data_IF_922377997513
#
_entry.id   IF_922377997513
#
_cell.length_a   1.000
_cell.length_b   1.000
_cell.length_c   1.000
_cell.angle_alpha   90.00
_cell.angle_beta   90.00
_cell.angle_gamma   90.00
#
_symmetry.space_group_name_H-M   'P 1'
#
loop_
_entity.id
_entity.type
_entity.pdbx_description
1 polymer ?
#
# COMPACT_ATOMS: atom_id res chain seq x y z
N UNK A 1 3.01 -12.44 -15.28
CA UNK A 1 2.92 -10.96 -15.86
C UNK A 1 2.93 -9.92 -14.86
N UNK A 2 2.29 -10.48 -13.54
CA UNK A 2 2.85 -9.58 -12.24
C UNK A 2 4.28 -9.39 -11.78
N UNK A 3 5.27 -10.18 -12.39
CA UNK A 3 6.75 -9.80 -11.83
C UNK A 3 7.48 -9.13 -12.33
N UNK A 4 6.75 -8.74 -13.78
CA UNK A 4 7.95 -8.54 -14.79
C UNK A 4 7.42 -6.46 -15.21
N UNK A 5 6.26 -6.51 -14.19
CA UNK A 5 5.63 -4.96 -14.48
C UNK A 5 6.03 -4.32 -13.00
N UNK A 6 6.16 -4.81 -11.89
CA UNK A 6 6.24 -3.79 -10.96
C UNK A 6 8.02 -3.39 -10.76
N UNK A 7 8.96 -3.99 -11.06
CA UNK A 7 10.38 -3.76 -10.75
C UNK A 7 11.02 -2.69 -12.13
N UNK A 8 10.82 -3.31 -13.37
CA UNK A 8 11.66 -2.37 -14.32
C UNK A 8 11.61 -0.70 -14.16
N UNK A 9 13.15 -0.29 -13.89
CA UNK A 9 13.29 1.27 -13.75
C UNK A 9 13.05 1.52 -12.35
N UNK A 10 13.06 0.65 -11.02
CA UNK A 10 12.62 0.81 -9.65
C UNK A 10 14.04 0.16 -9.17
N UNK A 11 15.39 -0.15 -9.66
CA UNK A 11 16.45 -0.43 -9.02
C UNK A 11 17.00 0.46 -7.80
N UNK A 12 17.03 1.78 -8.05
CA UNK A 12 17.86 2.62 -7.24
C UNK A 12 16.89 3.31 -6.11
N UNK A 13 15.41 3.02 -6.21
CA UNK A 13 14.66 2.66 -5.07
C UNK A 13 15.01 1.42 -4.26
N UNK A 14 14.63 0.16 -4.70
CA UNK A 14 15.59 -1.34 -4.28
C UNK A 14 16.43 -0.64 -3.22
N UNK A 15 17.61 -0.43 -4.10
CA UNK A 15 18.79 0.06 -3.42
C UNK A 15 19.13 1.11 -2.05
N UNK A 16 17.78 1.80 -2.37
CA UNK A 16 17.67 2.90 -1.35
C UNK A 16 17.23 2.44 -0.12
N UNK A 17 15.97 1.65 -0.38
CA UNK A 17 14.85 0.76 1.09
C UNK A 17 16.56 0.06 1.75
N UNK A 18 17.16 -0.71 0.87
CA UNK A 18 18.08 -2.15 1.06
C UNK A 18 19.21 -1.38 1.79
N UNK A 19 19.32 0.21 1.66
CA UNK A 19 20.47 0.29 2.68
C UNK A 19 20.05 1.29 3.48
N UNK A 20 18.52 2.07 3.90
CA UNK A 20 18.10 1.79 4.90
C UNK A 20 17.69 1.09 5.57
N UNK A 21 17.27 0.06 5.00
CA UNK A 21 17.24 -1.16 6.15
C UNK A 21 18.41 -1.98 6.57
N UNK A 22 19.28 -1.75 6.09
CA UNK A 22 20.68 -1.84 6.64
C UNK A 22 21.18 -1.20 8.37
N UNK A 23 20.90 0.33 7.91
CA UNK A 23 21.04 1.12 9.10
C UNK A 23 20.09 0.56 10.13
N UNK A 24 18.84 -0.13 10.41
CA UNK A 24 18.28 -0.42 11.65
C UNK A 24 16.75 0.47 11.24
N UNK A 25 16.80 0.92 10.24
CA UNK A 25 15.44 1.25 10.42
C UNK A 25 14.72 1.13 10.05
N UNK A 26 12.98 1.17 10.80
CA UNK A 26 11.74 0.75 10.88
C UNK A 26 11.60 1.75 9.41
N UNK A 27 11.05 0.78 8.29
CA UNK A 27 10.72 1.55 7.10
C UNK A 27 9.16 1.67 6.33
N UNK A 28 8.29 2.10 5.80
CA UNK A 28 7.17 1.96 5.61
C UNK A 28 7.34 2.60 4.11
N UNK A 29 7.08 1.66 3.15
CA UNK A 29 6.77 2.17 1.61
C UNK A 29 4.90 2.27 1.25
N UNK A 30 4.67 3.57 0.62
CA UNK A 30 3.46 4.23 0.58
C UNK A 30 3.31 4.46 -0.66
N UNK A 31 2.47 4.69 -1.12
CA UNK A 31 1.90 5.13 -2.13
C UNK A 31 0.38 4.43 -2.53
N UNK A 32 -0.19 4.82 -3.79
CA UNK A 32 -1.22 5.01 -3.93
C UNK A 32 -1.98 2.90 -4.19
N UNK A 33 -2.88 2.02 -4.07
CA UNK A 33 -3.21 1.16 -4.86
C UNK A 33 -2.97 0.59 -5.99
N UNK A 34 -1.85 -0.51 -6.26
CA UNK A 34 -1.46 -1.11 -7.70
C UNK A 34 -0.27 -0.12 -7.82
N UNK A 35 0.21 0.83 -7.09
CA UNK A 35 1.84 1.33 -7.19
C UNK A 35 2.99 0.44 -7.24
N UNK A 36 2.69 -0.72 -7.11
CA UNK A 36 3.86 -1.78 -7.10
C UNK A 36 4.53 -1.64 -5.35
N UNK A 37 4.13 -1.84 -4.53
CA UNK A 37 4.68 -1.77 -3.09
C UNK A 37 5.50 -3.09 -2.78
N UNK A 38 4.40 -3.93 -3.10
CA UNK A 38 4.54 -5.32 -2.67
C UNK A 38 5.68 -5.81 -3.54
N UNK A 39 5.67 -5.44 -4.96
CA UNK A 39 6.79 -5.68 -5.58
C UNK A 39 8.12 -4.87 -5.46
N UNK A 40 7.79 -4.16 -4.84
CA UNK A 40 9.42 -3.50 -4.45
C UNK A 40 9.85 -3.90 -2.83
N UNK A 41 8.95 -4.29 -2.08
CA UNK A 41 9.15 -5.26 -0.83
C UNK A 41 9.57 -6.43 -0.90
N UNK A 42 9.10 -7.20 -1.96
CA UNK A 42 9.98 -8.54 -2.73
C UNK A 42 11.23 -8.46 -2.86
N UNK A 43 11.55 -7.88 -3.90
CA UNK A 43 12.67 -7.02 -4.70
C UNK A 43 13.32 -6.68 -3.24
N UNK A 44 13.33 -5.95 -2.31
CA UNK A 44 14.12 -5.46 -1.64
C UNK A 44 14.55 -6.72 -0.41
N UNK A 45 13.17 -7.54 -0.25
CA UNK A 45 13.37 -9.07 0.89
C UNK A 45 14.68 -9.79 -0.20
N UNK A 46 14.34 -10.01 -1.38
CA UNK A 46 15.30 -11.26 -1.85
C UNK A 46 17.02 -10.53 -1.86
N UNK A 47 16.74 -9.26 -2.12
CA UNK A 47 18.12 -8.77 -2.51
C UNK A 47 19.13 -8.67 -0.97
N UNK A 48 18.03 -8.96 0.11
CA UNK A 48 18.63 -8.95 1.43
C UNK A 48 19.32 -9.75 1.67
N UNK A 49 18.57 -10.90 1.45
CA UNK A 49 18.74 -12.46 1.39
C UNK A 49 19.95 -12.68 0.76
N UNK A 50 19.61 -12.22 -0.51
CA UNK A 50 20.94 -12.74 -1.61
C UNK A 50 22.31 -11.98 -1.14
N UNK A 51 22.20 -10.71 -0.51
CA UNK A 51 23.68 -10.23 0.14
C UNK A 51 24.34 -10.33 1.16
N UNK A 52 23.58 -10.67 2.46
CA UNK A 52 23.14 -10.52 3.52
C UNK A 52 22.79 -11.71 4.33
N UNK A 53 24.22 -12.34 5.12
CA UNK A 53 23.03 -14.20 5.75
C UNK A 53 23.35 -13.92 7.01
N UNK A 54 23.38 -12.75 7.35
CA UNK A 54 23.25 -12.09 8.79
C UNK A 54 22.06 -11.96 9.50
N UNK A 55 20.86 -11.73 8.36
CA UNK A 55 19.50 -11.16 8.45
C UNK A 55 18.77 -12.04 8.67
N UNK A 56 17.87 -12.81 9.36
CA UNK A 56 16.56 -13.40 9.46
C UNK A 56 15.42 -12.95 9.13
N UNK A 57 14.96 -13.08 7.70
CA UNK A 57 13.96 -12.29 7.59
C UNK A 57 12.84 -13.06 7.60
N UNK A 58 11.43 -12.86 8.20
CA UNK A 58 10.02 -12.77 8.14
C UNK A 58 9.20 -12.40 7.15
N UNK A 59 9.04 -12.80 6.08
CA UNK A 59 7.57 -12.46 5.34
C UNK A 59 6.51 -12.58 6.28
N UNK A 60 5.40 -11.64 5.99
CA UNK A 60 3.63 -11.57 6.75
C UNK A 60 3.14 -11.41 5.44
N UNK A 61 2.44 -12.04 4.84
CA UNK A 61 1.50 -11.89 3.27
C UNK A 61 0.10 -11.88 3.83
N UNK A 62 -0.33 -12.30 5.05
CA UNK A 62 -1.49 -12.31 5.67
C UNK A 62 -3.01 -11.13 6.32
N UNK A 63 -3.22 -10.56 5.39
CA UNK A 63 -4.13 -9.53 5.55
C UNK A 63 -4.77 -9.31 6.80
N UNK A 64 -5.33 -11.04 7.40
CA UNK A 64 -5.36 -10.80 8.88
C UNK A 64 -5.25 -10.40 9.69
N UNK A 65 -5.44 -9.97 10.90
CA UNK A 65 -4.62 -9.57 12.15
C UNK A 65 -4.17 -10.74 13.10
N UNK A 66 -4.65 -11.41 13.11
CA UNK A 66 -4.51 -12.66 13.69
C UNK A 66 -4.02 -13.92 12.60
N UNK A 67 -3.96 -13.71 11.47
CA UNK A 67 -2.84 -13.99 10.49
C UNK A 67 -1.48 -13.51 10.81
N UNK A 68 -1.24 -12.57 10.91
CA UNK A 68 0.08 -11.57 10.62
C UNK A 68 0.99 -12.56 12.14
N UNK A 69 0.30 -12.61 13.62
CA UNK A 69 1.04 -12.57 14.38
C UNK A 69 0.93 -14.42 13.95
N UNK A 70 0.31 -15.23 13.43
CA UNK A 70 0.71 -16.54 13.30
C UNK A 70 1.85 -16.72 12.56
N UNK A 71 1.94 -15.71 11.03
CA UNK A 71 3.07 -16.34 10.22
C UNK A 71 4.39 -15.64 11.28
N UNK A 72 4.34 -14.28 12.08
CA UNK A 72 5.01 -14.19 12.58
C UNK A 72 5.76 -14.98 13.67
N UNK A 73 5.07 -15.89 14.13
CA UNK A 73 5.02 -16.98 15.31
C UNK A 73 6.07 -18.28 14.39
N UNK A 74 5.27 -18.36 13.36
CA UNK A 74 5.57 -19.27 12.41
C UNK A 74 7.57 -19.22 11.88
N UNK A 75 7.59 -17.99 11.62
CA UNK A 75 8.53 -17.63 11.06
C UNK A 75 9.87 -17.86 12.10
N UNK A 76 9.56 -17.23 13.28
CA UNK A 76 10.73 -17.06 14.58
C UNK A 76 10.81 -18.36 15.37
N UNK A 77 9.76 -19.55 14.85
CA UNK A 77 9.55 -20.84 15.35
C UNK A 77 10.59 -21.98 14.78
N UNK A 78 10.46 -21.53 13.29
CA UNK A 78 11.29 -22.40 11.94
C UNK A 78 12.62 -21.50 12.18
N UNK A 79 13.07 -20.49 12.67
CA UNK A 79 14.29 -19.74 13.30
C UNK A 79 14.71 -20.22 14.49
N UNK A 80 14.24 -21.06 14.76
CA UNK A 80 14.37 -21.64 16.30
C UNK A 80 14.44 -20.59 17.35
N UNK A 81 13.97 -19.21 17.28
CA UNK A 81 14.18 -17.68 18.51
C UNK A 81 12.97 -18.48 19.30
N UNK A 82 12.15 -19.03 19.03
CA UNK A 82 10.75 -18.97 19.64
C UNK A 82 10.62 -20.68 19.96
N UNK A 83 10.43 -20.88 21.46
CA UNK A 83 10.46 -22.35 21.39
C UNK A 83 8.97 -22.96 21.59
N UNK A 84 8.98 -24.20 21.58
CA UNK A 84 7.41 -24.94 21.12
C UNK A 84 6.96 -24.90 22.32
N UNK A 85 7.53 -24.95 24.12
CA UNK A 85 6.60 -24.96 24.75
C UNK A 85 6.50 -23.46 25.30
N UNK A 86 6.59 -22.36 24.82
CA UNK A 86 6.22 -20.89 25.23
C UNK A 86 4.87 -20.82 24.43
N UNK A 87 4.40 -21.93 23.29
CA UNK A 87 3.48 -22.00 22.85
C UNK A 87 2.21 -22.54 23.09
N UNK A 88 2.29 -22.92 24.43
CA UNK A 88 1.30 -24.12 24.84
C UNK A 88 1.66 -25.36 24.09
N UNK A 89 2.96 -26.26 23.09
CA UNK A 89 3.08 -27.26 22.48
C UNK A 89 3.71 -28.02 23.76
N UNK A 90 4.34 -29.55 22.98
CA UNK A 90 4.99 -30.85 24.24
C UNK A 90 6.32 -29.75 23.98
N UNK A 91 6.59 -29.94 25.53
CA UNK A 91 7.91 -29.86 25.76
C UNK A 91 8.47 -30.39 24.88
N UNK A 92 8.59 -31.87 24.97
CA UNK A 92 9.39 -32.47 23.49
C UNK A 92 10.01 -32.00 22.53
N UNK A 93 9.04 -31.27 22.05
CA UNK A 93 9.56 -30.51 20.69
C UNK A 93 10.88 -29.57 20.78
N UNK A 94 10.74 -29.16 22.00
CA UNK A 94 11.98 -28.00 22.15
C UNK A 94 13.54 -28.87 22.29
N UNK A 95 13.51 -30.25 22.32
CA UNK A 95 14.92 -30.52 22.16
C UNK A 95 14.81 -30.79 19.84
N UNK A 96 13.98 -30.69 19.25
CA UNK A 96 13.90 -31.29 18.19
C UNK A 96 14.33 -30.18 17.12
N UNK A 97 15.32 -30.27 15.77
CA UNK A 97 15.92 -29.04 15.32
C UNK A 97 14.53 -28.31 14.89
N UNK A 98 14.33 -27.15 15.09
CA UNK A 98 13.39 -26.10 14.65
C UNK A 98 13.04 -25.96 13.18
N UNK A 99 14.10 -26.43 12.58
CA UNK A 99 13.97 -26.46 10.78
C UNK A 99 12.83 -28.13 10.65
N UNK A 100 12.84 -28.91 11.30
CA UNK A 100 12.35 -30.22 11.35
C UNK A 100 10.78 -30.46 11.79
N UNK A 101 10.11 -29.55 12.52
CA UNK A 101 8.87 -29.17 13.02
C UNK A 101 8.13 -28.70 11.91
N UNK A 102 7.11 -29.87 11.68
CA UNK A 102 6.03 -29.59 10.51
C UNK A 102 5.23 -28.78 11.16
N UNK A 103 5.13 -27.21 10.59
CA UNK A 103 3.83 -26.25 10.65
C UNK A 103 2.97 -26.95 10.66
N UNK A 104 2.44 -28.01 9.91
CA UNK A 104 1.33 -28.35 9.75
C UNK A 104 0.73 -29.14 10.77
N UNK A 105 1.54 -29.72 11.54
CA UNK A 105 0.98 -30.38 12.89
C UNK A 105 0.27 -30.05 13.47
N UNK A 106 1.52 -28.32 13.86
CA UNK A 106 1.04 -27.75 14.94
C UNK A 106 0.40 -26.97 14.98
N UNK A 107 0.26 -26.08 13.36
CA UNK A 107 -0.68 -25.18 13.36
C UNK A 107 -2.33 -25.02 14.06
N UNK A 108 -2.79 -26.57 13.88
CA UNK A 108 -4.17 -26.42 14.38
C UNK A 108 -4.10 -25.86 16.06
N UNK A 109 -2.74 -26.51 16.96
CA UNK A 109 -2.65 -25.93 18.38
C UNK A 109 -2.42 -24.72 18.36
N UNK A 110 -1.59 -24.36 18.15
CA UNK A 110 -1.05 -22.72 17.66
C UNK A 110 -2.14 -21.41 17.55
N UNK A 111 -3.20 -21.92 16.23
CA UNK A 111 -4.34 -21.00 15.97
C UNK A 111 -5.33 -21.31 16.85
N UNK A 112 -5.14 -21.99 18.32
CA UNK A 112 -6.10 -22.07 19.33
C UNK A 112 -5.76 -20.64 20.30
N UNK A 113 -4.24 -20.49 20.19
CA UNK A 113 -4.02 -19.74 21.31
C UNK A 113 -4.44 -18.02 20.64
N UNK A 114 -4.93 -16.79 21.63
CA UNK A 114 -5.59 -15.66 21.53
C UNK A 114 -4.17 -14.63 20.86
N UNK A 115 -4.36 -13.65 20.32
CA UNK A 115 -3.43 -13.08 19.73
C UNK A 115 -2.50 -12.58 20.78
N UNK A 116 -3.12 -12.56 22.07
CA UNK A 116 -2.23 -11.96 23.28
C UNK A 116 -1.20 -13.19 23.74
N UNK A 117 -1.42 -14.55 24.21
CA UNK A 117 -0.61 -15.55 23.96
C UNK A 117 0.56 -15.27 23.16
N UNK A 118 0.17 -15.64 21.87
CA UNK A 118 0.94 -15.25 20.63
C UNK A 118 2.47 -14.24 21.44
N UNK A 119 1.78 -12.92 21.45
CA UNK A 119 2.80 -11.97 21.22
C UNK A 119 3.34 -12.61 23.00
N UNK A 120 2.99 -13.35 23.99
CA UNK A 120 3.66 -13.41 25.17
C UNK A 120 4.96 -14.33 24.46
N UNK A 121 4.64 -15.01 23.81
CA UNK A 121 5.79 -15.88 22.98
C UNK A 121 6.56 -15.40 22.40
N UNK A 122 6.19 -14.58 21.28
CA UNK A 122 6.87 -13.74 20.79
C UNK A 122 7.88 -12.71 20.48
N UNK A 123 7.16 -12.02 21.57
CA UNK A 123 7.95 -10.29 21.79
C UNK A 123 9.19 -10.57 22.71
N UNK A 124 9.29 -11.72 23.85
CA UNK A 124 10.53 -11.84 24.91
C UNK A 124 11.44 -12.59 24.06
N UNK A 125 11.27 -13.04 22.94
CA UNK A 125 12.22 -14.31 21.60
C UNK A 125 13.10 -13.28 20.81
N UNK A 126 11.82 -11.85 20.56
CA UNK A 126 12.07 -11.21 19.61
C UNK A 126 13.67 -10.09 20.78
N UNK A 127 13.07 -9.73 21.56
CA UNK A 127 13.83 -8.88 22.90
C UNK A 127 15.13 -9.56 23.51
N UNK A 128 15.21 -11.12 23.02
CA UNK A 128 16.38 -11.92 23.52
C UNK A 128 17.63 -11.46 22.30
N UNK A 129 16.78 -11.07 21.28
CA UNK A 129 17.85 -11.10 19.98
C UNK A 129 17.46 -10.41 19.19
N UNK A 130 17.92 -8.77 19.84
CA UNK A 130 17.60 -7.37 19.40
C UNK A 130 18.48 -7.56 17.79
N UNK A 131 17.44 -6.87 16.93
CA UNK A 131 18.14 -6.50 15.94
C UNK A 131 18.49 -7.33 14.87
N UNK A 132 18.62 -8.92 15.02
CA UNK A 132 18.57 -10.04 14.51
C UNK A 132 17.82 -9.95 13.43
N UNK A 133 16.11 -10.01 13.76
CA UNK A 133 14.89 -10.30 12.97
C UNK A 133 14.79 -8.93 12.25
N UNK A 134 14.38 -9.23 10.90
CA UNK A 134 13.46 -8.49 10.11
C UNK A 134 12.32 -8.60 9.36
N UNK A 135 11.08 -8.34 9.79
CA UNK A 135 9.79 -8.60 9.26
C UNK A 135 9.44 -7.31 8.03
N UNK A 136 9.13 -8.54 7.43
CA UNK A 136 8.51 -7.73 6.05
C UNK A 136 7.21 -7.54 6.09
N UNK A 137 6.49 -6.96 6.23
CA UNK A 137 4.40 -6.73 6.24
C UNK A 137 4.36 -5.86 4.79
N UNK A 138 3.23 -6.61 4.30
CA UNK A 138 2.72 -6.26 2.68
C UNK A 138 1.90 -4.89 3.10
N UNK A 139 1.06 -5.68 3.94
CA UNK A 139 -0.17 -4.12 4.49
C UNK A 139 -0.21 -4.11 5.79
N UNK A 140 0.41 -2.97 6.48
CA UNK A 140 0.03 -2.96 7.42
C UNK A 140 -1.09 -1.79 8.04
N UNK A 141 -2.00 -1.50 6.77
CA UNK A 141 -3.49 -0.39 7.12
C UNK A 141 -4.39 -1.70 7.90
N UNK A 142 -4.24 -3.12 7.98
CA UNK A 142 -4.78 -4.17 8.11
C UNK A 142 -4.93 -4.23 9.91
N UNK A 143 -3.85 -3.36 10.53
CA UNK A 143 -3.37 -3.22 12.09
C UNK A 143 -4.71 -2.75 12.88
N UNK A 144 -5.21 -3.01 13.92
CA UNK A 144 -6.17 -2.54 14.53
C UNK A 144 -5.67 -1.60 15.51
N UNK A 145 -6.32 -0.71 15.95
CA UNK A 145 -5.78 -0.07 17.21
C UNK A 145 -5.22 -0.54 18.49
N UNK A 146 -6.18 -1.89 18.96
CA UNK A 146 -6.00 -2.78 20.28
C UNK A 146 -4.46 -3.33 19.62
N UNK A 147 -3.50 -3.80 18.17
CA UNK A 147 -2.67 -4.85 18.21
C UNK A 147 -1.51 -3.43 17.99
N UNK A 148 -1.74 -2.20 18.09
CA UNK A 148 -0.75 -1.05 18.07
C UNK A 148 0.25 -0.93 19.00
N UNK A 149 -0.10 -1.75 20.09
CA UNK A 149 0.85 -1.74 21.28
C UNK A 149 1.71 -2.96 21.17
N UNK A 150 1.03 -3.82 20.56
CA UNK A 150 1.80 -5.61 20.87
C UNK A 150 3.15 -4.99 19.39
N UNK A 151 2.55 -4.36 18.39
CA UNK A 151 3.75 -4.57 17.17
C UNK A 151 4.51 -2.92 17.44
N UNK A 152 4.17 -2.03 18.69
CA UNK A 152 5.38 -1.34 18.98
C UNK A 152 6.45 -1.79 19.96
N UNK A 153 6.09 -2.95 20.53
CA UNK A 153 6.83 -3.78 21.45
C UNK A 153 7.65 -4.80 20.55
N UNK A 154 6.99 -4.90 19.62
CA UNK A 154 7.83 -5.71 18.80
C UNK A 154 9.09 -4.95 17.76
N UNK A 155 8.72 -3.72 17.66
CA UNK A 155 9.98 -3.15 17.07
C UNK A 155 11.00 -2.41 17.82
N UNK A 156 10.39 -2.31 19.37
CA UNK A 156 11.89 -2.27 20.41
C UNK A 156 13.05 -3.17 19.91
N UNK A 157 12.35 -4.58 19.42
CA UNK A 157 13.35 -5.29 19.71
C UNK A 157 13.59 -5.67 18.11
N UNK A 158 13.00 -6.08 16.89
CA UNK A 158 12.75 -6.45 15.45
C UNK A 158 13.19 -4.96 14.56
N UNK A 159 13.77 -5.27 13.36
CA UNK A 159 13.09 -4.08 11.86
C UNK A 159 12.24 -4.33 11.20
N UNK A 160 11.65 -3.95 11.16
CA UNK A 160 10.55 -4.00 10.08
C UNK A 160 10.63 -2.47 8.47
N UNK A 161 10.39 -3.31 7.65
CA UNK A 161 10.01 -2.73 6.53
C UNK A 161 8.16 -3.26 6.43
N UNK A 162 7.41 -2.01 5.90
CA UNK A 162 6.06 -2.42 5.87
C UNK A 162 5.63 -1.48 4.51
N UNK A 163 4.41 -2.26 3.85
CA UNK A 163 3.40 -1.37 3.39
C UNK A 163 2.25 -0.49 3.55
N UNK A 164 2.14 0.50 2.91
CA UNK A 164 0.64 1.50 3.35
C UNK A 164 0.18 1.75 2.25
N UNK A 165 -1.04 1.51 1.98
CA UNK A 165 -1.77 2.44 0.80
C UNK A 165 -2.47 3.95 1.32
N UNK A 166 -2.70 4.04 2.75
CA UNK A 166 -2.82 5.11 3.30
C UNK A 166 -2.58 5.17 4.89
N UNK A 167 -2.63 6.66 5.45
CA UNK A 167 -1.83 5.94 7.10
C UNK A 167 -3.32 6.60 7.84
N UNK A 168 -3.79 5.62 8.48
CA UNK A 168 -4.96 5.80 9.28
C UNK A 168 -4.67 6.29 10.42
N UNK A 169 -5.36 7.53 11.09
CA UNK A 169 -5.64 8.26 12.28
C UNK A 169 -5.20 7.73 13.64
N UNK A 170 -5.98 6.31 13.59
CA UNK A 170 -6.10 5.38 14.37
C UNK A 170 -4.87 4.57 15.28
N UNK A 171 -4.30 5.20 13.71
CA UNK A 171 -2.49 4.14 14.01
C UNK A 171 -1.28 4.92 13.80
N UNK A 172 -1.47 6.58 14.29
CA UNK A 172 -0.15 7.22 13.94
C UNK A 172 0.73 6.91 15.36
N UNK A 173 0.86 6.05 16.31
CA UNK A 173 1.48 6.14 17.41
C UNK A 173 2.28 5.00 16.50
N UNK A 174 1.85 3.75 15.47
CA UNK A 174 2.85 3.19 15.03
C UNK A 174 3.71 3.88 13.45
N UNK A 175 3.11 4.39 13.20
CA UNK A 175 3.18 5.57 11.76
C UNK A 175 4.74 6.66 12.78
N UNK A 176 4.58 7.23 13.24
CA UNK A 176 6.08 7.87 13.97
C UNK A 176 6.95 6.55 14.22
N UNK A 177 7.09 5.26 14.40
CA UNK A 177 8.47 4.97 14.35
C UNK A 177 8.73 4.63 12.75
N UNK A 178 7.70 4.61 11.82
CA UNK A 178 8.24 4.03 10.65
C UNK A 178 8.89 5.50 9.80
N UNK A 179 10.01 5.10 8.91
CA UNK A 179 10.82 6.16 8.37
C UNK A 179 9.65 5.94 7.05
N UNK A 180 9.33 6.82 6.21
CA UNK A 180 8.63 6.72 5.11
C UNK A 180 9.03 6.81 3.81
N UNK A 181 9.45 6.30 2.72
CA UNK A 181 9.79 6.07 1.62
C UNK A 181 8.39 6.13 0.88
N UNK A 182 8.51 6.63 -0.35
CA UNK A 182 6.87 6.93 -1.22
C UNK A 182 7.43 6.22 -2.53
N UNK A 183 6.71 5.18 -2.80
CA UNK A 183 7.16 4.35 -3.87
C UNK A 183 6.83 5.45 -5.13
N UNK A 184 7.24 5.82 -6.23
CA UNK A 184 7.19 6.43 -7.35
C UNK A 184 6.09 5.69 -8.51
N UNK A 185 4.99 6.58 -9.03
CA UNK A 185 4.74 6.22 -10.60
C UNK A 185 5.99 5.72 -11.17
N UNK A 186 5.32 5.03 -12.28
CA UNK A 186 6.23 4.19 -13.36
C UNK A 186 6.81 5.29 -14.32
N UNK A 187 7.83 5.87 -14.51
CA UNK A 187 7.83 6.91 -15.82
C UNK A 187 7.43 6.22 -17.12
N UNK A 188 7.01 7.72 -18.06
CA UNK A 188 6.18 6.78 -19.19
C UNK A 188 6.66 6.21 -20.23
N UNK A 189 7.95 6.54 -20.16
CA UNK A 189 9.00 5.76 -20.80
C UNK A 189 8.81 4.37 -20.64
N UNK A 190 9.22 4.38 -19.59
CA UNK A 190 9.31 2.60 -18.93
C UNK A 190 7.93 1.80 -19.15
N UNK A 191 6.55 2.72 -18.60
CA UNK A 191 5.64 2.65 -19.02
C UNK A 191 5.00 1.86 -20.57
N UNK A 192 5.91 2.83 -21.59
CA UNK A 192 5.84 2.76 -23.05
C UNK A 192 6.70 1.44 -23.08
N UNK A 193 7.68 0.79 -22.67
CA UNK A 193 8.59 -0.24 -22.96
C UNK A 193 8.10 -1.16 -22.69
N UNK A 194 6.75 -1.84 -21.44
CA UNK A 194 6.23 -2.56 -20.92
C UNK A 194 5.10 -2.61 -21.90
N UNK A 195 4.63 -1.78 -22.05
CA UNK A 195 3.64 -1.60 -22.81
C UNK A 195 3.72 -2.42 -24.43
N UNK A 196 4.68 -1.62 -25.10
CA UNK A 196 5.55 -2.31 -26.32
C UNK A 196 6.00 -3.51 -26.24
N UNK A 197 6.56 -3.85 -25.43
CA UNK A 197 6.84 -5.45 -25.42
C UNK A 197 5.52 -6.38 -25.42
N UNK A 198 4.80 -6.23 -24.44
CA UNK A 198 3.52 -7.05 -24.10
C UNK A 198 2.71 -7.21 -25.06
N UNK A 199 2.53 -6.15 -26.25
CA UNK A 199 2.34 -6.00 -27.77
C UNK A 199 2.73 -7.24 -28.29
N UNK A 200 4.38 -7.27 -28.37
CA UNK A 200 5.13 -8.02 -29.34
C UNK A 200 4.98 -9.31 -28.52
N UNK A 201 4.56 -9.66 -27.32
CA UNK A 201 4.65 -10.84 -26.99
C UNK A 201 2.87 -11.62 -27.38
N UNK A 202 1.94 -11.06 -27.26
CA UNK A 202 0.33 -10.97 -26.91
C UNK A 202 -0.14 -10.96 -28.88
N UNK A 203 0.94 -11.20 -29.66
CA UNK A 203 0.48 -10.91 -31.26
C UNK A 203 -1.20 -9.96 -31.29
N UNK A 204 -1.57 -9.28 -30.55
CA UNK A 204 -2.89 -8.65 -30.95
C UNK A 204 -2.74 -7.81 -31.88
N UNK A 205 -3.58 -7.89 -33.08
CA UNK A 205 -3.82 -6.78 -34.14
C UNK A 205 -3.72 -5.65 -33.90
N UNK A 206 -3.33 -4.28 -33.57
CA UNK A 206 -4.06 -3.30 -33.48
C UNK A 206 -3.85 -2.32 -34.50
N UNK A 207 -4.93 -1.70 -34.94
CA UNK A 207 -4.83 -0.64 -35.62
C UNK A 207 -4.20 0.36 -35.71
N UNK A 208 -3.97 1.50 -34.61
CA UNK A 208 -3.00 2.67 -34.23
C UNK A 208 -2.11 2.13 -33.00
N UNK A 209 -0.84 1.52 -33.46
CA UNK A 209 -0.16 0.94 -32.38
C UNK A 209 0.41 2.20 -31.75
N UNK A 210 0.75 3.76 -32.26
CA UNK A 210 1.17 4.73 -31.95
C UNK A 210 0.07 5.33 -30.58
N UNK A 211 -1.06 5.47 -31.08
CA UNK A 211 -2.57 5.94 -30.21
C UNK A 211 -2.72 5.20 -28.96
N UNK A 212 -2.58 3.86 -29.68
CA UNK A 212 -2.54 2.71 -28.44
C UNK A 212 -1.83 3.09 -27.28
N UNK A 213 -0.35 2.79 -27.86
CA UNK A 213 0.55 3.20 -26.21
C UNK A 213 0.53 5.02 -25.49
N UNK A 214 -0.01 5.50 -26.48
CA UNK A 214 -0.17 6.55 -25.63
C UNK A 214 -1.29 7.12 -25.00
N UNK A 215 -2.48 6.09 -25.40
CA UNK A 215 -3.55 5.98 -24.34
C UNK A 215 -3.23 5.28 -23.30
N UNK A 216 -2.71 4.24 -23.49
CA UNK A 216 -2.47 2.96 -22.28
C UNK A 216 -1.41 3.77 -21.77
N UNK A 217 -0.54 4.71 -21.71
CA UNK A 217 0.42 5.39 -21.11
C UNK A 217 -0.24 6.26 -20.18
N UNK A 218 -0.83 6.83 -20.71
CA UNK A 218 -1.69 8.24 -20.59
C UNK A 218 -2.92 7.68 -18.96
N UNK A 219 -3.75 6.72 -19.61
CA UNK A 219 -4.78 6.26 -18.74
C UNK A 219 -4.33 5.37 -17.88
N UNK A 220 -3.19 4.68 -17.67
CA UNK A 220 -2.30 3.83 -16.52
C UNK A 220 -2.26 5.25 -15.64
N UNK A 221 -1.50 6.28 -16.14
CA UNK A 221 -0.71 7.05 -14.84
C UNK A 221 0.29 7.06 -14.20
N UNK A 222 1.22 5.95 -14.66
CA UNK A 222 2.77 5.33 -13.97
C UNK A 222 1.86 4.49 -13.04
N UNK A 223 0.63 3.93 -13.04
CA UNK A 223 0.13 2.85 -11.68
C UNK A 223 0.79 1.50 -12.75
N UNK A 224 1.73 0.72 -11.93
CA UNK A 224 2.02 -0.57 -12.84
C UNK A 224 0.49 -1.61 -13.09
N UNK A 225 -0.49 -1.62 -12.15
CA UNK A 225 -1.48 -3.02 -12.35
C UNK A 225 -2.40 -2.01 -13.11
N UNK A 226 -2.75 -0.80 -13.50
CA UNK A 226 -3.67 -0.19 -14.02
C UNK A 226 -3.26 -0.62 -15.47
N UNK A 227 -1.64 -0.38 -15.73
CA UNK A 227 -1.40 -0.49 -17.19
C UNK A 227 -1.30 -2.44 -17.00
N UNK A 228 -1.15 -2.82 -16.09
CA UNK A 228 -1.04 -4.21 -16.66
C UNK A 228 -2.74 -4.63 -16.90
N UNK A 229 -3.69 -3.94 -16.50
CA UNK A 229 -4.89 -3.97 -16.64
C UNK A 229 -5.68 -3.82 -17.55
N UNK A 230 -5.40 -2.50 -18.34
CA UNK A 230 -5.31 -2.29 -19.72
C UNK A 230 -5.41 -2.97 -20.69
N UNK A 231 -3.94 -3.25 -20.51
CA UNK A 231 -3.05 -4.43 -21.35
C UNK A 231 -3.86 -5.80 -21.65
N UNK A 232 -4.21 -6.60 -20.15
CA UNK A 232 -4.77 -7.76 -20.64
C UNK A 232 -6.33 -7.57 -21.08
N UNK A 233 -6.93 -6.32 -20.71
CA UNK A 233 -8.51 -5.95 -21.19
C UNK A 233 -8.09 -6.09 -22.99
N UNK A 234 -7.08 -5.62 -23.31
CA UNK A 234 -6.98 -5.22 -24.83
C UNK A 234 -6.32 -6.65 -25.77
N UNK A 235 -5.64 -7.21 -24.74
CA UNK A 235 -5.54 -8.84 -25.50
C UNK A 235 -6.60 -9.63 -25.22
N UNK A 236 -7.89 -9.39 -24.83
CA UNK A 236 -9.12 -10.02 -25.25
C UNK A 236 -9.45 -9.92 -26.50
N UNK A 237 -9.15 -9.24 -27.24
CA UNK A 237 -9.67 -8.87 -28.41
C UNK A 237 -8.91 -9.44 -29.83
N UNK A 238 -9.18 -9.93 -30.57
CA UNK A 238 -8.26 -10.35 -31.75
C UNK A 238 -7.71 -8.92 -32.63
N UNK A 239 -8.33 -7.82 -32.76
CA UNK A 239 -8.52 -6.86 -33.03
C UNK A 239 -8.86 -5.05 -32.11
N UNK A 240 -7.82 -4.42 -32.30
CA UNK A 240 -8.02 -3.05 -31.37
C UNK A 240 -8.12 -2.18 -32.49
N UNK A 241 -9.26 -1.45 -32.71
CA UNK A 241 -9.40 -0.75 -33.94
C UNK A 241 -9.41 0.85 -32.97
N UNK A 242 -9.26 1.37 -33.74
CA UNK A 242 -8.93 3.07 -33.10
C UNK A 242 -10.30 3.89 -31.94
N UNK A 243 -11.75 3.15 -32.45
CA UNK A 243 -12.63 3.54 -31.56
C UNK A 243 -12.28 2.87 -29.92
N UNK A 244 -12.02 1.81 -29.88
CA UNK A 244 -11.89 0.86 -28.94
C UNK A 244 -10.57 1.54 -27.76
N UNK A 245 -9.54 2.13 -28.70
CA UNK A 245 -8.60 2.64 -28.29
C UNK A 245 -9.01 4.19 -27.51
N UNK A 246 -9.84 5.06 -28.06
CA UNK A 246 -10.50 5.80 -27.79
C UNK A 246 -11.25 5.62 -26.21
N UNK A 247 -11.64 4.63 -26.11
CA UNK A 247 -12.74 4.26 -25.35
C UNK A 247 -11.96 3.54 -23.94
N UNK A 248 -10.86 3.40 -24.00
CA UNK A 248 -9.78 2.87 -23.43
C UNK A 248 -9.88 3.79 -22.09
N UNK A 249 -10.61 3.66 -20.76
CA UNK A 249 -10.44 4.21 -19.29
C UNK A 249 -10.43 3.44 -18.15
N UNK A 250 -9.28 3.91 -17.38
CA UNK A 250 -9.03 3.20 -16.35
C UNK A 250 -9.29 4.41 -15.40
N UNK A 251 -9.57 3.69 -13.73
CA UNK A 251 -9.26 4.42 -12.68
C UNK A 251 -8.73 5.44 -12.05
N UNK A 252 -7.43 4.68 -12.59
CA UNK A 252 -5.90 5.56 -11.97
C UNK A 252 -5.89 6.66 -13.12
N UNK A 253 -5.90 6.43 -14.40
CA UNK A 253 -6.22 8.19 -15.42
C UNK A 253 -6.80 9.01 -14.88
N UNK A 254 -7.77 9.07 -13.66
CA UNK A 254 -8.92 9.72 -13.41
C UNK A 254 -7.83 10.92 -12.06
N UNK A 255 -7.76 12.15 -12.40
CA UNK A 255 -7.09 12.78 -11.20
C UNK A 255 -8.50 13.35 -10.65
N UNK A 256 -8.83 12.39 -9.00
CA UNK A 256 -9.37 13.47 -7.99
C UNK A 256 -9.05 15.19 -8.17
N UNK A 257 -9.29 16.48 -8.17
CA UNK A 257 -8.83 17.35 -8.14
C UNK A 257 -9.94 17.50 -6.62
N UNK A 258 -9.35 17.80 -5.24
CA UNK A 258 -10.11 18.41 -4.51
C UNK A 258 -10.79 19.52 -4.56
N UNK A 259 -11.65 19.80 -5.17
CA UNK A 259 -12.33 21.21 -5.16
C UNK A 259 -12.60 21.77 -3.58
N UNK A 260 -12.53 20.93 -2.49
CA UNK A 260 -12.77 21.34 -1.11
C UNK A 260 -12.21 22.95 -0.63
N UNK A 261 -11.50 22.75 -1.05
CA UNK A 261 -10.21 24.21 -0.90
C UNK A 261 -10.81 25.24 -1.01
N UNK A 262 -11.92 25.57 -2.61
CA UNK A 262 -11.82 26.67 -3.62
C UNK A 262 -13.58 26.59 -3.10
N UNK A 263 -13.97 25.73 -2.93
CA UNK A 263 -15.53 25.41 -2.24
C UNK A 263 -15.50 26.60 -0.97
N UNK A 264 -14.26 26.38 -0.06
CA UNK A 264 -14.28 27.23 0.88
C UNK A 264 -14.09 28.68 0.64
N UNK A 265 -13.37 28.49 0.03
CA UNK A 265 -12.57 30.34 -0.23
C UNK A 265 -14.00 30.83 -1.11
N UNK A 266 -15.08 30.08 -2.00
CA UNK A 266 -15.77 30.51 -2.39
C UNK A 266 -17.09 30.87 -1.26
N UNK A 267 -17.24 29.80 -0.49
CA UNK A 267 -18.30 30.08 0.71
C UNK A 267 -17.45 31.62 1.40
N UNK A 268 -16.55 31.43 1.89
CA UNK A 268 -16.16 32.60 2.94
C UNK A 268 -16.29 33.91 2.11
N UNK A 269 -16.02 33.97 0.94
CA UNK A 269 -16.32 35.41 0.05
C UNK A 269 -17.64 35.73 -0.16
N UNK A 270 -18.40 34.77 0.36
CA UNK A 270 -19.82 35.04 -0.38
C UNK A 270 -20.48 35.63 1.10
N UNK A 271 -19.83 35.11 2.34
CA UNK A 271 -20.66 35.04 3.88
C UNK A 271 -19.66 36.77 4.29
N UNK A 272 -18.73 36.53 3.48
CA UNK A 272 -17.75 38.21 3.79
C UNK A 272 -18.59 39.43 2.78
N UNK A 273 -19.01 39.07 1.88
CA UNK A 273 -19.78 40.34 1.40
C UNK A 273 -21.47 40.31 1.94
N UNK A 274 -21.68 39.32 2.40
CA UNK A 274 -22.79 39.45 2.85
C UNK A 274 -22.74 40.42 4.32
N UNK A 275 -21.89 39.91 5.05
CA UNK A 275 -21.47 40.98 6.61
C UNK A 275 -21.65 42.58 6.31
N UNK A 276 -20.30 42.51 4.76
CA UNK A 276 -20.04 43.63 4.57
C UNK A 276 -21.05 44.87 3.76
N UNK A 277 -22.20 44.07 3.54
CA UNK A 277 -24.01 44.82 2.96
C UNK A 277 -24.67 44.99 4.02
N UNK A 278 -24.21 44.17 5.34
CA UNK A 278 -25.26 44.46 6.34
C UNK A 278 -24.27 45.94 7.31
N UNK A 279 -23.13 45.88 6.91
CA UNK A 279 -22.61 47.02 7.40
C UNK A 279 -22.76 48.05 6.96
N UNK A 280 -22.74 47.91 5.56
CA UNK A 280 -23.10 49.47 4.39
C UNK A 280 -24.61 49.83 4.68
N UNK A 281 -25.36 48.92 4.90
CA UNK A 281 -26.73 49.01 4.93
C UNK A 281 -27.47 49.11 3.93
N UNK A 282 -26.49 48.42 2.92
CA UNK A 282 -27.23 48.16 0.83
C UNK A 282 -27.86 46.76 0.91
N UNK A 283 -28.64 47.13 0.66
CA UNK A 283 -30.05 45.99 1.06
C UNK A 283 -29.96 45.19 -0.25
N UNK A 284 -29.51 45.61 -1.62
CA UNK A 284 -29.32 45.25 -3.04
C UNK A 284 -27.72 43.93 -3.21
N UNK A 285 -26.72 44.69 -2.18
CA UNK A 285 -25.82 43.83 -2.11
C UNK A 285 -26.10 42.43 -1.31
N UNK A 286 -26.62 42.92 -0.20
CA UNK A 286 -27.23 41.73 0.97
C UNK A 286 -28.38 40.45 0.38
N UNK A 287 -29.07 40.76 -0.44
CA UNK A 287 -29.45 39.81 -1.47
C UNK A 287 -29.23 39.21 -2.41
N UNK A 288 -28.38 39.94 -2.76
CA UNK A 288 -27.65 39.36 -4.02
C UNK A 288 -26.46 38.22 -3.57
N UNK A 289 -25.57 38.39 -2.58
CA UNK A 289 -24.70 37.78 -1.87
C UNK A 289 -25.98 36.46 -1.16
N UNK A 290 -26.99 36.79 -0.45
CA UNK A 290 -28.24 35.29 -0.57
C UNK A 290 -27.95 34.15 -1.36
N UNK A 291 -28.27 35.32 -2.56
CA UNK A 291 -28.59 34.54 -3.79
C UNK A 291 -26.80 33.48 -4.13
N UNK A 292 -26.35 34.39 -3.95
CA UNK A 292 -24.97 33.66 -4.42
C UNK A 292 -24.33 32.30 -3.65
N UNK A 293 -24.97 32.63 -2.09
CA UNK A 293 -24.46 31.59 -1.05
C UNK A 293 -25.43 30.80 -1.50
N UNK A 294 -26.62 30.39 -1.71
CA UNK A 294 -27.12 29.14 -2.42
C UNK A 294 -27.20 28.64 -3.60
N UNK A 295 -26.55 29.35 -4.70
CA UNK A 295 -25.99 28.79 -5.65
C UNK A 295 -24.73 28.11 -5.66
N UNK A 296 -23.24 28.32 -4.35
CA UNK A 296 -22.50 27.92 -4.11
C UNK A 296 -22.90 26.54 -3.35
N UNK A 297 -23.99 26.38 -2.09
CA UNK A 297 -24.28 25.39 -1.63
C UNK A 297 -25.46 24.48 -2.45
N UNK A 298 -25.85 24.56 -3.73
CA UNK A 298 -26.19 23.90 -4.50
C UNK A 298 -25.30 23.44 -5.10
N UNK A 299 -24.42 24.05 -6.24
CA UNK A 299 -23.53 23.44 -6.68
C UNK A 299 -22.27 22.13 -6.07
N UNK A 300 -22.56 22.20 -4.53
CA UNK A 300 -22.03 21.33 -3.51
C UNK A 300 -22.29 19.88 -3.81
N UNK A 301 -24.13 20.24 -3.75
CA UNK A 301 -24.75 18.62 -4.01
C UNK A 301 -24.23 18.19 -5.07
N UNK A 302 -24.26 18.75 -6.38
CA UNK A 302 -23.68 18.46 -7.84
C UNK A 302 -22.34 18.00 -8.00
N UNK A 303 -21.01 18.79 -6.70
CA UNK A 303 -20.22 18.24 -7.22
C UNK A 303 -19.24 17.14 -6.74
N UNK A 304 -20.42 17.02 -5.26
CA UNK A 304 -20.08 15.76 -4.48
C UNK A 304 -20.61 14.49 -4.65
N UNK A 305 -21.89 14.93 -5.58
CA UNK A 305 -22.12 13.50 -5.67
C UNK A 305 -22.04 12.51 -6.45
N UNK A 306 -21.26 12.76 -7.50
CA UNK A 306 -20.31 12.38 -7.99
C UNK A 306 -19.05 11.41 -7.20
N UNK A 307 -18.72 11.84 -5.98
CA UNK A 307 -17.65 11.10 -5.61
C UNK A 307 -18.12 10.01 -4.16
N UNK A 308 -19.52 9.78 -4.03
CA UNK A 308 -20.45 8.89 -3.20
C UNK A 308 -20.95 7.90 -4.06
N UNK A 309 -20.49 7.30 -5.13
CA UNK A 309 -20.63 6.49 -6.20
C UNK A 309 -19.16 5.12 -6.22
N UNK A 310 -17.96 5.78 -5.40
CA UNK A 310 -17.31 4.93 -5.59
C UNK A 310 -15.96 4.24 -4.44
N UNK A 311 -17.70 3.08 -3.82
CA UNK A 311 -17.59 2.21 -3.02
C UNK A 311 -17.78 1.07 -3.52
#
# INVERSE_FOLDING_TARGET
>A
MREMTGLIGRDDLVDKVVKEARKGRHLLLTGPPGIGKSAVLEAVTTRLVDRYNDINLIGIDEQQAKGQFLSLTRGLLELGLVRPSALELDASLDEVDPATIQWLKIKRQVNRLSIRDLCAAIIPAIHAHPGRVLIAVDDLTTVTPTMVAFWLAILDGAHLIGCASEKRKNLARLWWKLAEIPVPPLKPEVARQIAKTYMQQTGTLIEAPGLFLAQVVQQANGNPQALADLLADSSKERVVNKQKIREMKHGAGHRYFDFTPVMIVALASVVGTRYLAMGTGDTELYIFAGMLAAVVISLRVFLFRGAGKAN
#
